data_IF_926212556543
#
_entry.id   IF_926212556543
#
_cell.length_a   1.000
_cell.length_b   1.000
_cell.length_c   1.000
_cell.angle_alpha   90.00
_cell.angle_beta   90.00
_cell.angle_gamma   90.00
#
_symmetry.space_group_name_H-M   'P 1'
#
loop_
_entity.id
_entity.type
_entity.pdbx_description
1 polymer ?
#
# COMPACT_ATOMS: atom_id res chain seq x y z
N UNK A 1 0.68 21.23 11.64
CA UNK A 1 2.08 20.44 11.59
C UNK A 1 1.60 19.23 11.05
N UNK A 2 1.88 17.82 10.77
CA UNK A 2 1.57 16.67 10.96
C UNK A 2 1.21 16.46 12.56
N UNK A 3 -0.30 15.65 12.24
CA UNK A 3 -0.29 14.82 13.85
C UNK A 3 0.73 14.06 14.59
N UNK A 4 1.40 13.01 13.20
CA UNK A 4 2.67 12.73 14.24
C UNK A 4 3.97 13.62 14.54
N UNK A 5 3.76 14.94 13.99
CA UNK A 5 4.87 16.00 14.30
C UNK A 5 4.26 16.50 15.17
N UNK A 6 3.22 16.58 16.42
CA UNK A 6 2.62 17.03 17.15
C UNK A 6 2.95 16.28 18.62
N UNK A 7 2.87 14.66 17.86
CA UNK A 7 3.28 13.68 18.73
C UNK A 7 4.66 13.55 19.20
N UNK A 8 5.18 13.36 17.99
CA UNK A 8 6.83 13.50 18.00
C UNK A 8 7.33 14.52 19.49
N UNK A 9 6.84 15.69 18.83
CA UNK A 9 7.36 17.14 19.78
C UNK A 9 6.99 17.33 21.30
N UNK A 10 5.68 16.43 21.26
CA UNK A 10 4.98 16.44 22.92
C UNK A 10 5.79 15.60 24.07
N UNK A 11 6.26 13.80 23.10
CA UNK A 11 6.77 13.10 23.56
C UNK A 11 8.34 13.88 24.15
N UNK A 12 9.02 14.33 22.95
CA UNK A 12 10.32 15.53 23.62
C UNK A 12 10.20 16.25 24.37
N UNK A 13 9.25 17.05 24.11
CA UNK A 13 9.36 18.23 25.49
C UNK A 13 8.89 17.70 27.00
N UNK A 14 8.20 16.10 27.08
CA UNK A 14 8.11 15.35 28.18
C UNK A 14 9.46 14.64 28.72
N UNK A 15 10.61 14.27 27.84
CA UNK A 15 11.93 14.31 27.71
C UNK A 15 12.56 15.52 28.53
N UNK A 16 12.34 16.43 28.07
CA UNK A 16 13.32 17.76 28.84
C UNK A 16 12.95 17.93 30.14
N UNK A 17 11.82 17.49 30.86
CA UNK A 17 11.75 17.68 31.96
C UNK A 17 11.70 16.47 32.45
N UNK A 18 12.39 15.38 32.55
CA UNK A 18 12.90 14.09 32.93
C UNK A 18 14.39 13.69 32.74
N UNK A 19 15.58 14.19 33.30
CA UNK A 19 16.64 13.60 33.16
C UNK A 19 16.68 12.08 34.41
N UNK A 20 16.88 10.76 33.39
CA UNK A 20 17.26 9.53 34.20
C UNK A 20 16.19 8.76 34.31
N UNK A 21 15.80 7.74 33.15
CA UNK A 21 15.87 6.91 32.93
C UNK A 21 16.03 6.06 31.42
N UNK A 22 16.40 5.42 31.21
CA UNK A 22 16.58 4.36 29.96
C UNK A 22 15.09 3.19 30.11
N UNK A 23 14.60 3.11 29.74
CA UNK A 23 13.41 2.43 29.79
C UNK A 23 12.23 3.29 29.73
N UNK A 24 11.22 2.75 28.50
CA UNK A 24 9.53 3.36 28.29
C UNK A 24 8.78 2.90 29.42
N UNK A 25 9.17 2.97 30.74
CA UNK A 25 8.37 2.61 31.92
C UNK A 25 7.31 4.12 32.85
N UNK A 26 7.69 4.78 31.32
CA UNK A 26 6.90 6.28 31.85
C UNK A 26 4.82 5.83 31.08
N UNK A 27 4.07 5.59 31.93
CA UNK A 27 2.52 5.23 31.57
C UNK A 27 2.31 6.40 30.86
N UNK A 28 2.40 7.78 31.44
CA UNK A 28 2.08 8.65 29.93
C UNK A 28 2.69 8.84 29.13
N UNK A 29 3.91 7.89 28.52
CA UNK A 29 4.50 8.19 27.41
C UNK A 29 3.48 6.90 26.68
N UNK A 30 3.37 5.32 27.33
CA UNK A 30 2.02 4.62 26.53
C UNK A 30 0.73 5.31 26.63
N UNK A 31 0.21 5.90 27.45
CA UNK A 31 -0.94 6.64 27.09
C UNK A 31 -0.93 7.75 26.67
N UNK A 32 0.16 8.53 26.01
CA UNK A 32 0.04 9.54 24.67
C UNK A 32 0.33 8.40 23.42
N UNK A 33 0.98 7.53 23.40
CA UNK A 33 0.96 6.53 22.59
C UNK A 33 0.15 5.84 21.83
N UNK A 34 -0.90 5.39 23.52
CA UNK A 34 -1.94 4.68 22.47
C UNK A 34 -3.58 5.62 22.10
N UNK A 35 -3.26 7.23 22.84
CA UNK A 35 -4.39 8.37 22.62
C UNK A 35 -4.16 8.74 20.69
N UNK A 36 -2.76 8.64 20.50
CA UNK A 36 -2.53 9.18 19.31
C UNK A 36 -2.25 8.10 18.18
N UNK A 37 -1.81 6.69 18.66
CA UNK A 37 -1.52 5.68 17.48
C UNK A 37 -2.88 5.38 17.44
N UNK A 38 -3.99 5.51 18.27
CA UNK A 38 -5.22 4.76 17.46
C UNK A 38 -5.88 6.02 16.22
N UNK A 39 -5.36 7.36 16.22
CA UNK A 39 -5.44 8.28 15.30
C UNK A 39 -4.93 8.41 14.24
N UNK A 40 -3.64 7.89 14.39
CA UNK A 40 -2.12 7.67 12.96
C UNK A 40 -2.70 7.25 12.28
N UNK A 41 -2.35 7.17 11.08
CA UNK A 41 -2.33 6.12 9.73
C UNK A 41 -1.15 4.73 9.65
N UNK A 42 -1.52 4.17 8.83
CA UNK A 42 -0.17 2.92 9.09
C UNK A 42 1.20 3.12 8.60
N UNK A 43 1.14 4.00 7.69
CA UNK A 43 2.18 4.54 7.83
C UNK A 43 2.87 5.43 9.01
N UNK A 44 2.11 6.58 9.68
CA UNK A 44 2.71 7.39 10.22
C UNK A 44 2.64 6.62 11.41
N UNK A 45 2.56 5.23 11.91
CA UNK A 45 2.86 4.66 12.88
C UNK A 45 3.68 3.85 13.13
N UNK A 46 4.15 3.55 11.21
CA UNK A 46 5.54 2.66 11.10
C UNK A 46 6.89 3.75 11.46
N UNK A 47 6.21 5.18 10.91
CA UNK A 47 7.58 6.15 11.57
C UNK A 47 7.89 6.50 12.60
N UNK A 48 6.17 6.28 13.13
CA UNK A 48 6.63 6.37 14.86
C UNK A 48 7.21 5.33 15.38
N UNK A 49 7.45 4.26 15.28
CA UNK A 49 7.86 3.06 15.82
C UNK A 49 9.58 3.11 15.39
N UNK A 50 9.59 3.54 14.32
CA UNK A 50 10.86 3.52 13.92
C UNK A 50 11.69 4.39 14.63
N UNK A 51 11.52 5.96 14.55
CA UNK A 51 11.63 6.99 15.67
C UNK A 51 12.14 6.72 16.62
N UNK A 52 10.84 5.88 17.98
CA UNK A 52 11.40 5.25 18.50
C UNK A 52 12.18 4.30 19.28
N UNK A 53 12.41 3.73 18.46
CA UNK A 53 13.35 2.45 18.23
C UNK A 53 14.82 3.13 18.13
N UNK A 54 14.98 3.91 16.91
CA UNK A 54 16.16 4.99 17.35
C UNK A 54 16.70 5.85 17.90
N UNK A 55 15.99 6.41 18.51
CA UNK A 55 15.62 7.17 19.54
C UNK A 55 15.95 7.05 21.26
N UNK A 56 15.41 5.86 21.12
CA UNK A 56 15.66 5.40 22.71
C UNK A 56 16.52 4.00 22.49
N UNK A 57 17.04 3.72 21.23
CA UNK A 57 18.22 2.53 21.14
C UNK A 57 17.54 1.00 21.66
N UNK A 58 16.56 1.00 21.78
CA UNK A 58 15.81 -0.33 22.01
C UNK A 58 16.22 -1.32 21.26
N UNK A 59 16.53 -1.94 21.40
CA UNK A 59 16.67 -3.73 20.58
C UNK A 59 15.13 -3.94 21.46
N UNK A 60 14.17 -3.69 21.65
CA UNK A 60 12.71 -4.12 21.96
C UNK A 60 12.78 -5.45 20.95
N UNK A 61 13.20 -6.91 22.09
CA UNK A 61 12.88 -8.04 21.95
C UNK A 61 11.14 -8.02 21.44
N UNK A 62 10.38 -8.22 22.38
CA UNK A 62 9.34 -7.57 22.37
C UNK A 62 8.41 -6.30 21.72
N UNK A 63 8.92 -5.10 20.87
CA UNK A 63 8.63 -4.89 19.35
C UNK A 63 9.02 -5.38 18.11
N UNK A 64 9.81 -6.34 18.40
CA UNK A 64 9.86 -7.45 17.13
C UNK A 64 9.40 -8.65 17.16
N UNK A 65 8.96 -8.83 18.34
CA UNK A 65 7.72 -9.64 18.54
C UNK A 65 6.44 -9.30 18.28
N UNK A 66 5.94 -8.10 18.71
CA UNK A 66 4.36 -7.62 18.18
C UNK A 66 4.70 -7.58 16.85
N UNK A 67 5.50 -6.46 16.55
CA UNK A 67 5.50 -6.71 14.97
C UNK A 67 5.64 -7.92 14.33
N UNK A 68 6.19 -9.00 14.67
CA UNK A 68 6.16 -10.13 13.84
C UNK A 68 4.56 -10.58 14.59
N UNK A 69 4.26 -10.49 15.94
CA UNK A 69 2.92 -11.46 15.62
C UNK A 69 1.45 -10.48 15.26
N UNK A 70 1.96 -9.05 14.88
CA UNK A 70 1.15 -8.35 13.91
C UNK A 70 1.33 -8.73 12.17
N UNK A 71 2.71 -9.30 12.23
CA UNK A 71 2.77 -9.68 10.58
C UNK A 71 2.24 -10.90 10.53
N UNK A 72 2.38 -11.75 11.38
CA UNK A 72 2.13 -12.96 12.02
C UNK A 72 -0.04 -13.10 11.78
N UNK A 73 -0.18 -12.23 12.26
CA UNK A 73 -1.53 -12.12 12.11
C UNK A 73 -2.21 -11.65 10.70
N UNK A 74 -1.41 -10.76 10.48
CA UNK A 74 -1.70 -10.04 8.72
C UNK A 74 -1.16 -11.47 8.00
N UNK A 75 -0.49 -12.13 8.46
CA UNK A 75 -0.25 -13.51 7.15
C UNK A 75 -1.26 -14.40 7.81
N UNK A 76 -1.41 -14.63 8.64
CA UNK A 76 -2.73 -15.63 8.62
C UNK A 76 -4.06 -15.20 8.05
N UNK A 77 -4.51 -14.04 8.31
CA UNK A 77 -5.52 -13.01 7.73
C UNK A 77 -5.08 -12.42 5.96
N UNK A 78 -4.17 -13.10 5.17
CA UNK A 78 -3.71 -13.21 3.50
C UNK A 78 -5.46 -13.78 3.00
N UNK A 79 -6.24 -14.55 3.50
CA UNK A 79 -6.77 -15.30 3.17
C UNK A 79 -8.47 -14.13 2.85
N UNK A 80 -8.27 -13.01 4.05
CA UNK A 80 -9.36 -12.24 4.42
C UNK A 80 -9.06 -10.94 2.91
N UNK A 81 -7.72 -10.76 2.25
CA UNK A 81 -7.84 -9.85 1.23
C UNK A 81 -8.37 -9.49 0.08
N UNK A 82 -9.38 -8.83 -0.03
CA UNK A 82 -10.11 -9.08 -1.26
C UNK A 82 -9.88 -8.31 -2.82
N UNK A 83 -9.83 -9.05 -3.89
CA UNK A 83 -9.40 -8.86 -5.01
C UNK A 83 -10.34 -7.88 -5.65
N UNK A 84 -10.11 -6.53 -5.79
CA UNK A 84 -11.34 -5.98 -6.39
C UNK A 84 -10.92 -5.35 -7.98
N UNK A 85 -11.68 -5.29 -9.10
CA UNK A 85 -11.32 -4.44 -9.83
C UNK A 85 -11.67 -3.00 -9.99
N UNK A 86 -10.65 -2.31 -10.54
CA UNK A 86 -10.76 -0.91 -10.65
C UNK A 86 -10.85 -0.61 -11.90
N UNK A 87 -12.26 0.27 -12.00
CA UNK A 87 -12.64 0.63 -13.25
C UNK A 87 -12.99 2.44 -12.90
N UNK A 88 -13.47 2.75 -14.53
CA UNK A 88 -13.59 4.19 -13.95
C UNK A 88 -14.60 4.69 -13.45
N UNK A 89 -15.79 3.86 -12.85
CA UNK A 89 -17.02 3.19 -12.30
C UNK A 89 -16.45 3.62 -10.93
N UNK A 90 -15.05 3.39 -10.58
CA UNK A 90 -14.84 3.20 -8.89
C UNK A 90 -15.09 4.59 -8.53
N UNK A 91 -15.14 4.71 -7.27
CA UNK A 91 -15.26 5.92 -6.55
C UNK A 91 -14.46 6.33 -6.37
N UNK A 92 -14.20 8.33 -6.97
CA UNK A 92 -13.47 8.89 -7.28
C UNK A 92 -11.97 9.15 -5.68
N UNK A 93 -12.30 8.90 -4.75
CA UNK A 93 -11.24 8.98 -3.54
C UNK A 93 -10.36 7.74 -3.81
N UNK A 94 -10.73 6.52 -4.32
CA UNK A 94 -9.93 5.08 -4.16
C UNK A 94 -9.45 5.18 -5.67
N UNK A 95 -9.84 5.94 -6.55
CA UNK A 95 -9.12 6.44 -8.04
C UNK A 95 -7.79 7.71 -7.70
N UNK A 96 -8.42 8.46 -6.41
CA UNK A 96 -7.47 9.45 -6.74
C UNK A 96 -6.76 8.48 -5.60
N UNK A 97 -6.22 7.83 -4.69
CA UNK A 97 -5.24 6.86 -3.85
C UNK A 97 -4.34 5.90 -5.15
N UNK A 98 -5.12 5.97 -5.72
CA UNK A 98 -4.81 5.23 -7.53
C UNK A 98 -3.79 5.15 -7.96
N UNK A 99 -4.30 6.77 -8.58
CA UNK A 99 -2.95 7.86 -8.88
C UNK A 99 -2.03 8.09 -8.18
N UNK A 100 -2.20 8.26 -6.90
CA UNK A 100 -0.91 9.28 -6.02
C UNK A 100 -0.45 7.16 -5.46
N UNK A 101 -0.77 6.50 -5.45
CA UNK A 101 0.43 5.43 -4.83
C UNK A 101 0.98 4.67 -6.10
N UNK A 102 0.75 4.77 -7.49
CA UNK A 102 1.58 4.48 -8.23
C UNK A 102 2.82 4.39 -8.36
N UNK A 103 3.83 3.78 -7.83
CA UNK A 103 5.28 3.97 -7.68
C UNK A 103 6.39 3.53 -8.81
N UNK A 104 5.91 3.04 -9.85
CA UNK A 104 6.60 2.38 -10.71
C UNK A 104 6.65 3.45 -11.90
N UNK A 105 5.30 3.36 -12.39
CA UNK A 105 4.88 4.37 -12.98
C UNK A 105 4.22 5.54 -13.10
N UNK A 106 4.28 6.74 -12.37
CA UNK A 106 4.01 8.14 -11.94
C UNK A 106 2.60 8.24 -12.85
N UNK A 107 1.71 8.54 -12.50
CA UNK A 107 0.01 8.71 -12.94
C UNK A 107 0.32 9.80 -13.31
N UNK A 108 0.25 11.22 -14.49
CA UNK A 108 0.31 12.35 -14.71
C UNK A 108 -0.49 13.08 -14.56
N UNK A 109 -1.52 12.54 -14.73
CA UNK A 109 -3.47 13.32 -14.98
C UNK A 109 -4.38 12.41 -14.70
N UNK A 110 -5.91 12.96 -14.56
CA UNK A 110 -7.00 11.88 -14.74
C UNK A 110 -7.10 11.51 -15.72
N UNK A 111 -6.77 12.34 -17.29
CA UNK A 111 -7.20 11.46 -18.69
C UNK A 111 -5.54 10.09 -18.74
N UNK A 112 -4.77 10.24 -17.80
CA UNK A 112 -3.81 9.07 -17.77
C UNK A 112 -4.30 7.77 -17.03
N UNK A 113 -5.05 8.39 -16.10
CA UNK A 113 -5.47 7.46 -15.09
C UNK A 113 -6.54 6.54 -15.72
N UNK A 114 -7.31 7.60 -16.87
CA UNK A 114 -8.42 6.87 -17.45
C UNK A 114 -8.16 5.92 -18.59
N UNK A 115 -7.43 6.20 -19.49
CA UNK A 115 -6.70 5.23 -20.45
C UNK A 115 -5.80 4.10 -19.68
N UNK A 116 -5.02 4.07 -18.37
CA UNK A 116 -4.99 2.93 -17.63
C UNK A 116 -6.21 2.02 -16.88
N UNK A 117 -7.21 2.32 -17.07
CA UNK A 117 -9.20 2.05 -16.80
C UNK A 117 -9.27 1.68 -17.90
N UNK A 118 -8.59 1.90 -19.40
CA UNK A 118 -9.48 1.22 -20.90
C UNK A 118 -9.49 0.06 -20.91
N UNK A 119 -10.03 -0.31 -22.23
CA UNK A 119 -10.88 -1.69 -22.56
C UNK A 119 -9.75 -2.37 -22.86
N UNK A 120 -8.28 -2.17 -23.07
CA UNK A 120 -7.58 -3.38 -23.28
C UNK A 120 -6.03 -3.60 -22.16
N UNK A 121 -6.64 -2.28 -21.02
CA UNK A 121 -5.79 -2.07 -19.02
C UNK A 121 -7.07 -3.05 -18.38
N UNK A 122 -6.06 -3.16 -17.12
CA UNK A 122 -7.11 -4.28 -16.07
C UNK A 122 -5.99 -3.64 -15.09
N UNK A 123 -6.79 -2.93 -14.31
CA UNK A 123 -6.33 -2.47 -12.61
C UNK A 123 -7.32 -3.55 -11.61
N UNK A 124 -6.42 -3.55 -10.84
CA UNK A 124 -6.89 -4.65 -9.51
C UNK A 124 -6.36 -4.04 -8.50
N UNK A 125 -6.89 -3.76 -7.82
CA UNK A 125 -6.45 -3.58 -5.98
C UNK A 125 -6.90 -4.71 -4.86
N UNK A 126 -6.18 -5.06 -4.37
CA UNK A 126 -6.29 -5.89 -2.67
C UNK A 126 -6.73 -4.98 -1.68
N UNK A 127 -7.86 -5.31 -1.33
CA UNK A 127 -8.42 -4.21 -0.21
C UNK A 127 -8.94 -5.20 1.25
N UNK A 128 -8.23 -4.92 2.16
CA UNK A 128 -8.39 -5.91 3.76
C UNK A 128 -10.14 -5.45 4.10
N UNK A 129 -11.13 -5.93 4.53
CA UNK A 129 -12.22 -5.85 5.35
C UNK A 129 -12.20 -5.09 6.05
N UNK A 130 -10.95 -4.36 7.35
CA UNK A 130 -10.85 -3.62 7.77
C UNK A 130 -10.76 -1.95 7.21
N UNK A 131 -10.09 -2.34 5.99
CA UNK A 131 -9.64 -0.96 5.35
C UNK A 131 -10.60 -0.82 3.87
N UNK A 132 -11.55 -0.83 3.72
CA UNK A 132 -12.62 -1.07 2.14
C UNK A 132 -12.05 -0.08 1.30
N UNK A 133 -11.66 1.01 1.87
CA UNK A 133 -11.39 2.03 0.78
C UNK A 133 -9.88 2.79 0.91
N UNK A 134 -8.69 1.61 1.13
CA UNK A 134 -7.63 1.95 1.08
C UNK A 134 -6.84 0.28 0.42
N UNK A 135 -6.49 0.75 -0.67
CA UNK A 135 -6.13 -0.07 -1.91
C UNK A 135 -4.53 -0.78 -1.05
N UNK A 136 -4.30 -1.96 -0.69
CA UNK A 136 -2.98 -2.10 -0.42
C UNK A 136 -2.50 -2.40 -1.03
N UNK A 137 -2.80 -3.09 -2.17
CA UNK A 137 -1.77 -3.48 -3.48
C UNK A 137 -2.49 -3.27 -4.53
N UNK A 138 -1.75 -2.13 -5.64
CA UNK A 138 -2.18 -1.89 -7.16
C UNK A 138 -1.54 -2.92 -8.27
N UNK A 139 -1.90 -3.52 -8.96
CA UNK A 139 -1.83 -4.09 -9.99
C UNK A 139 -2.21 -3.83 -11.06
N UNK A 140 -1.47 -3.44 -12.13
CA UNK A 140 -2.02 -2.87 -13.54
C UNK A 140 -1.26 -4.12 -14.22
N UNK A 141 -2.09 -4.29 -15.26
CA UNK A 141 -2.46 -5.49 -16.18
C UNK A 141 -2.71 -4.72 -17.61
N UNK A 142 -1.59 -5.07 -19.31
CA UNK A 142 -2.63 -4.67 -20.39
C UNK A 142 -2.49 -5.89 -20.71
N UNK A 143 -3.97 -5.90 -21.43
CA UNK A 143 -4.04 -7.24 -22.30
C UNK A 143 -3.57 -6.68 -24.04
N UNK A 144 -3.03 -7.88 -24.57
CA UNK A 144 -1.92 -7.76 -25.36
C UNK A 144 -2.08 -8.95 -26.58
N UNK A 145 -2.05 -8.68 -27.51
CA UNK A 145 -1.87 -10.28 -28.55
C UNK A 145 -0.72 -10.97 -28.32
N UNK A 146 0.55 -10.48 -27.82
CA UNK A 146 1.85 -10.82 -27.72
C UNK A 146 2.01 -10.29 -26.49
N UNK A 147 3.16 -10.80 -25.93
CA UNK A 147 4.31 -10.23 -24.77
C UNK A 147 5.17 -9.51 -25.08
N UNK A 148 5.07 -8.13 -25.02
CA UNK A 148 5.35 -7.35 -25.02
C UNK A 148 7.42 -7.29 -24.46
N UNK A 149 8.04 -6.31 -25.77
CA UNK A 149 9.77 -6.51 -25.59
C UNK A 149 9.95 -5.21 -24.43
N UNK A 150 9.10 -4.29 -24.63
CA UNK A 150 9.30 -3.01 -24.13
C UNK A 150 7.96 -2.58 -23.01
N UNK A 151 8.50 -2.30 -21.88
CA UNK A 151 7.34 -1.06 -21.06
C UNK A 151 6.63 0.17 -21.91
N UNK A 152 7.58 0.69 -22.20
CA UNK A 152 7.42 2.43 -23.05
C UNK A 152 6.42 2.07 -24.22
N UNK A 153 6.16 0.83 -24.59
CA UNK A 153 5.17 0.75 -25.41
C UNK A 153 3.53 0.41 -24.61
N UNK A 154 4.38 -0.22 -23.51
CA UNK A 154 2.54 -0.53 -22.94
C UNK A 154 2.02 0.72 -22.19
N UNK A 155 3.01 1.84 -21.78
CA UNK A 155 2.42 2.69 -21.28
C UNK A 155 2.49 4.47 -21.84
N UNK A 156 2.76 4.11 -23.24
CA UNK A 156 2.64 5.33 -23.60
C UNK A 156 0.96 5.97 -24.64
N UNK A 157 0.44 6.91 -24.37
CA UNK A 157 -0.74 6.54 -24.96
C UNK A 157 -1.21 6.66 -26.20
N UNK A 158 -0.10 6.82 -26.90
CA UNK A 158 -0.14 6.94 -28.81
C UNK A 158 -0.67 5.85 -28.85
N UNK A 159 -2.03 5.48 -28.84
CA UNK A 159 -3.39 4.72 -30.12
C UNK A 159 -2.62 3.11 -29.36
N UNK A 160 -3.66 2.58 -29.03
CA UNK A 160 -3.59 1.02 -28.90
C UNK A 160 -5.45 1.32 -28.86
N UNK A 161 -6.25 2.08 -29.34
CA UNK A 161 -7.43 0.70 -30.12
C UNK A 161 -7.31 -0.19 -30.19
N UNK A 162 -7.26 -1.24 -29.32
CA UNK A 162 -7.17 -2.92 -29.82
C UNK A 162 -8.00 -2.83 -31.80
N UNK A 163 -7.42 -2.91 -32.54
CA UNK A 163 -8.37 -3.55 -33.84
C UNK A 163 -9.36 -4.08 -33.25
N UNK A 164 -10.62 -3.69 -33.95
CA UNK A 164 -11.80 -4.34 -33.57
C UNK A 164 -11.86 -6.27 -33.98
N UNK A 165 -12.02 -6.80 -33.23
CA UNK A 165 -11.23 -8.79 -33.60
C UNK A 165 -10.05 -8.86 -33.12
N UNK A 166 -9.12 -8.29 -32.48
CA UNK A 166 -7.68 -9.16 -31.92
C UNK A 166 -8.45 -9.79 -30.74
N UNK A 167 -8.16 -11.02 -30.76
CA UNK A 167 -8.08 -11.80 -29.18
C UNK A 167 -7.24 -11.79 -28.63
N UNK A 168 -6.84 -11.16 -26.92
CA UNK A 168 -6.03 -10.42 -26.23
C UNK A 168 -5.71 -12.25 -26.17
N UNK A 169 -4.30 -12.78 -26.12
CA UNK A 169 -3.96 -13.79 -25.62
C UNK A 169 -3.15 -13.66 -24.46
N UNK A 170 -3.02 -12.27 -23.88
CA UNK A 170 -1.16 -12.42 -23.24
C UNK A 170 -1.99 -11.33 -22.52
N UNK A 171 -1.78 -11.42 -21.40
CA UNK A 171 -2.01 -10.55 -19.84
C UNK A 171 -0.61 -10.28 -19.30
N UNK A 172 -0.10 -8.95 -19.73
CA UNK A 172 1.37 -8.46 -18.94
C UNK A 172 1.17 -7.28 -17.82
N UNK A 173 1.16 -7.43 -16.55
CA UNK A 173 1.68 -7.26 -15.54
C UNK A 173 3.14 -6.21 -15.29
N UNK A 174 2.13 -4.95 -15.79
CA UNK A 174 3.45 -4.02 -15.91
C UNK A 174 3.50 -3.19 -14.92
N UNK A 175 2.43 -3.13 -13.84
CA UNK A 175 3.11 -2.25 -12.30
C UNK A 175 2.54 -2.98 -11.22
N UNK A 176 3.04 -3.43 -10.12
CA UNK A 176 2.88 -3.98 -8.81
C UNK A 176 3.24 -2.72 -7.72
N UNK A 177 2.27 -2.48 -6.87
CA UNK A 177 2.71 -1.68 -6.00
C UNK A 177 2.27 -1.62 -4.73
N UNK A 178 2.84 -2.07 -3.91
CA UNK A 178 2.50 -2.27 -2.75
C UNK A 178 2.33 -0.65 -2.10
N UNK A 179 0.77 -0.22 -1.49
CA UNK A 179 0.69 0.83 -1.09
C UNK A 179 1.10 1.69 0.36
N UNK A 180 1.66 0.53 1.16
CA UNK A 180 1.55 1.02 2.62
C UNK A 180 3.01 0.50 2.73
N UNK A 181 4.21 1.67 3.11
CA UNK A 181 5.47 1.08 3.81
C UNK A 181 5.41 0.07 5.10
N UNK A 182 4.10 0.31 5.94
CA UNK A 182 3.70 -0.58 6.93
C UNK A 182 3.92 -1.93 7.05
N UNK A 183 3.41 -2.36 5.69
CA UNK A 183 2.95 -3.54 4.96
C UNK A 183 4.11 -4.12 4.24
N UNK A 184 5.84 -3.77 4.66
CA UNK A 184 7.09 -3.58 3.60
C UNK A 184 7.82 -5.08 3.97
N UNK A 185 7.66 -6.31 3.55
CA UNK A 185 8.15 -7.39 3.69
C UNK A 185 7.46 -8.80 4.56
N UNK A 186 5.72 -8.49 4.45
CA UNK A 186 4.69 -9.42 4.22
C UNK A 186 4.93 -9.99 2.62
N UNK A 187 5.00 -11.18 2.95
CA UNK A 187 4.89 -12.31 1.61
C UNK A 187 3.25 -12.45 0.82
N UNK A 188 2.87 -11.28 0.28
CA UNK A 188 1.43 -11.29 -0.27
C UNK A 188 1.98 -11.77 -1.66
N UNK A 189 3.21 -11.87 -2.10
CA UNK A 189 2.99 -11.96 -4.46
C UNK A 189 2.41 -12.82 -4.77
N UNK A 190 3.12 -14.13 -4.87
CA UNK A 190 2.36 -15.23 -5.34
C UNK A 190 0.94 -15.76 -5.52
N UNK A 191 0.65 -15.19 -4.05
CA UNK A 191 -0.94 -15.98 -3.91
C UNK A 191 -2.09 -14.46 -5.01
N UNK A 192 -1.13 -13.66 -4.97
CA UNK A 192 -2.21 -12.26 -5.31
C UNK A 192 -1.98 -12.18 -7.09
N UNK A 193 -1.14 -12.49 -7.71
CA UNK A 193 -0.91 -12.87 -9.09
C UNK A 193 -1.90 -14.16 -9.84
N UNK A 194 -1.60 -15.06 -8.56
CA UNK A 194 -2.56 -16.38 -8.81
C UNK A 194 -4.14 -15.86 -8.69
N UNK A 195 -4.29 -15.50 -8.13
CA UNK A 195 -5.50 -14.61 -7.54
C UNK A 195 -6.20 -13.75 -9.06
N UNK A 196 -5.61 -12.80 -9.34
CA UNK A 196 -5.97 -11.66 -11.08
C UNK A 196 -5.76 -12.64 -11.89
N UNK A 197 -4.52 -13.31 -11.84
CA UNK A 197 -4.71 -14.88 -13.20
C UNK A 197 -5.90 -15.53 -13.17
N UNK A 198 -6.46 -16.35 -12.26
CA UNK A 198 -7.47 -16.69 -12.38
C UNK A 198 -9.09 -15.53 -12.44
N UNK A 199 -9.11 -14.71 -11.99
CA UNK A 199 -10.00 -13.15 -12.21
C UNK A 199 -9.96 -12.97 -13.64
N UNK A 200 -8.75 -13.11 -14.34
CA UNK A 200 -8.79 -12.54 -15.81
C UNK A 200 -9.32 -13.61 -16.66
N UNK A 201 -9.09 -15.07 -16.80
CA UNK A 201 -9.49 -16.14 -17.00
C UNK A 201 -11.03 -16.55 -17.42
N UNK A 202 -12.05 -15.83 -16.39
CA UNK A 202 -13.16 -15.63 -16.36
C UNK A 202 -13.72 -14.96 -17.53
#
# INVERSE_FOLDING_TARGET
MSLLGEVMKTVENQEKNKFQNFLVADETINRICEIYFTKLTVDEKAELLSWLCNKYGVQHHELYETCGVLQDCINNRVGMLQLTRITWETPADILEKVGKYEAVHQIRSWVDLKHRLGSNRRCYAFFHSSMPREPLVLLHVALTDKISSNVTSIVSYTDITPAKGTIDTTAIFYSITSTQNGLQGIDFGIHMIRKVVEELRK
#
